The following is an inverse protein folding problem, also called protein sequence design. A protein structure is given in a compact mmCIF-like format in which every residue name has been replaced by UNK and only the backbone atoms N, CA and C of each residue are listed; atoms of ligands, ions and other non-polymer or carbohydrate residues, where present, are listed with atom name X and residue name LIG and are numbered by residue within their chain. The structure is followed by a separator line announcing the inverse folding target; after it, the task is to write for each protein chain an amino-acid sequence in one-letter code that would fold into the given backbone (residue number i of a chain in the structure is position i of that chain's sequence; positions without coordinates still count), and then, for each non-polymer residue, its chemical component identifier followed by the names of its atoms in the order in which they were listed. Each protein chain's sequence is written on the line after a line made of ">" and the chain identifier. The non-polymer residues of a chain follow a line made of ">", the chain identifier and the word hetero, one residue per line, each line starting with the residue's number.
data_IF_245833871962
#
_entry.id   IF_245833871962
#
_cell.length_a   1.000
_cell.length_b   1.000
_cell.length_c   1.000
_cell.angle_alpha   90.00
_cell.angle_beta   90.00
_cell.angle_gamma   90.00
#
_symmetry.space_group_name_H-M   'P 1'
#
loop_
_entity.id
_entity.type
_entity.pdbx_description
1 polymer ?
#
# COMPACT_ATOMS: atom_id res chain seq x y z
N UNK A 1 -17.88 13.47 11.03
CA UNK A 1 -16.73 14.02 10.15
C UNK A 1 -16.31 12.36 10.18
N UNK A 2 -15.60 11.99 8.99
CA UNK A 2 -14.80 10.81 9.09
C UNK A 2 -12.94 11.06 9.58
N UNK A 3 -12.57 10.44 9.81
CA UNK A 3 -11.12 10.49 10.47
C UNK A 3 -10.43 10.10 9.26
N UNK A 4 -9.45 10.46 9.41
CA UNK A 4 -8.22 9.67 8.03
C UNK A 4 -8.17 8.57 8.40
N UNK A 5 -8.41 7.66 9.35
CA UNK A 5 -8.29 6.20 9.15
C UNK A 5 -9.55 5.46 8.93
N UNK A 6 -10.92 6.07 8.90
CA UNK A 6 -12.09 5.42 8.63
C UNK A 6 -11.79 5.78 7.27
N UNK A 7 -11.14 6.78 6.08
CA UNK A 7 -11.35 6.96 4.67
C UNK A 7 -10.41 6.19 4.00
N UNK A 8 -9.12 6.26 4.79
CA UNK A 8 -8.21 4.67 4.49
C UNK A 8 -8.26 3.88 4.29
N UNK A 9 -9.17 3.01 5.25
CA UNK A 9 -9.97 1.99 5.43
C UNK A 9 -10.94 1.79 4.42
N UNK A 10 -11.96 2.76 3.63
CA UNK A 10 -12.55 2.58 2.19
C UNK A 10 -11.93 2.18 1.40
N UNK A 11 -10.85 2.22 1.33
CA UNK A 11 -9.89 1.29 0.24
C UNK A 11 -9.64 0.34 0.06
N UNK A 12 -9.96 -0.67 -1.24
CA UNK A 12 -9.98 -1.84 -1.35
C UNK A 12 -8.67 -2.29 -0.49
N UNK A 13 -9.44 -3.69 -0.18
CA UNK A 13 -7.88 -4.78 0.84
C UNK A 13 -6.99 -4.24 1.88
N UNK A 14 -7.72 -2.66 2.51
CA UNK A 14 -6.77 -2.15 3.21
C UNK A 14 -7.19 -2.08 4.87
N UNK A 15 -8.58 -2.95 4.96
CA UNK A 15 -8.94 -3.65 6.08
C UNK A 15 -8.31 -4.66 6.87
N UNK A 16 -8.04 -5.71 5.58
CA UNK A 16 -6.97 -6.84 6.44
C UNK A 16 -5.87 -6.46 6.60
N UNK A 17 -4.65 -5.21 6.49
CA UNK A 17 -3.87 -4.85 6.74
C UNK A 17 -3.55 -3.30 7.99
N UNK A 18 -4.45 -2.99 8.62
CA UNK A 18 -4.99 -2.23 9.89
C UNK A 18 -3.72 -1.96 10.55
N UNK A 19 -3.03 -3.44 10.82
CA UNK A 19 -1.74 -3.26 11.61
C UNK A 19 -0.49 -3.16 11.14
N UNK A 20 -0.13 -3.19 10.22
CA UNK A 20 0.79 -2.47 9.20
C UNK A 20 -0.17 -0.75 8.71
N UNK A 21 -0.50 -0.74 8.69
CA UNK A 21 -1.21 0.79 8.79
C UNK A 21 -0.78 1.65 9.68
N UNK A 22 -1.53 1.19 10.91
CA UNK A 22 -1.02 2.13 12.53
C UNK A 22 0.18 1.94 12.91
N UNK A 23 0.88 0.91 12.65
CA UNK A 23 2.23 0.12 13.18
C UNK A 23 3.21 0.78 12.01
N UNK A 24 3.07 1.22 11.06
CA UNK A 24 3.95 1.47 9.94
C UNK A 24 3.84 2.62 9.24
N UNK A 25 3.04 2.64 8.42
CA UNK A 25 2.60 3.50 7.94
C UNK A 25 2.80 5.16 8.40
N UNK A 26 1.65 4.81 9.48
CA UNK A 26 1.33 6.74 10.03
C UNK A 26 2.75 6.85 10.90
N UNK A 27 2.99 5.80 11.42
CA UNK A 27 4.91 6.20 12.02
C UNK A 27 5.48 6.74 10.84
N UNK A 28 6.02 6.12 10.19
CA UNK A 28 6.61 6.83 8.84
C UNK A 28 6.04 7.88 8.27
N UNK A 29 4.87 8.22 8.27
CA UNK A 29 4.65 9.64 8.01
C UNK A 29 4.42 10.69 8.91
N UNK A 30 4.32 10.74 10.48
CA UNK A 30 3.50 11.38 11.17
C UNK A 30 2.47 11.81 11.10
N UNK A 31 2.04 10.71 10.92
CA UNK A 31 0.25 10.84 11.04
C UNK A 31 -0.49 10.62 12.16
N UNK A 32 -1.67 11.51 12.39
CA UNK A 32 -2.15 11.44 13.73
C UNK A 32 -3.56 10.74 12.71
N UNK A 33 -4.04 9.32 13.43
CA UNK A 33 -5.28 8.44 12.36
C UNK A 33 -6.32 8.71 13.15
N UNK A 34 -6.60 9.73 14.18
CA UNK A 34 -7.58 10.18 14.98
C UNK A 34 -7.98 11.77 14.63
N UNK A 35 -6.73 12.18 13.73
CA UNK A 35 -7.45 13.99 13.30
C UNK A 35 -8.52 13.59 11.92
N UNK A 36 -9.61 14.65 12.03
CA UNK A 36 -10.16 15.00 11.18
C UNK A 36 -10.01 14.34 9.78
N UNK A 37 -10.65 13.95 8.60
CA UNK A 37 -10.34 13.77 7.08
C UNK A 37 -10.44 15.65 7.11
N UNK A 38 -9.37 15.99 6.30
CA UNK A 38 -10.04 17.70 5.65
C UNK A 38 -9.25 17.33 4.30
N UNK A 39 -10.04 18.54 3.26
CA UNK A 39 -9.05 18.32 1.77
C UNK A 39 -7.66 18.64 1.93
N UNK A 40 -6.42 18.93 2.93
CA UNK A 40 -5.35 18.83 3.19
C UNK A 40 -5.26 17.53 3.51
N UNK A 41 -5.87 16.57 3.96
CA UNK A 41 -5.11 15.73 4.23
C UNK A 41 -5.37 14.34 3.20
N UNK A 42 -6.46 14.59 2.60
CA UNK A 42 -6.47 13.96 1.41
C UNK A 42 -5.44 13.63 0.48
N UNK A 43 -4.49 14.36 0.69
CA UNK A 43 -2.93 14.40 -0.02
C UNK A 43 -2.47 12.90 0.42
N UNK A 44 -2.11 13.31 2.32
CA UNK A 44 -1.64 12.64 2.87
C UNK A 44 -2.49 11.45 2.87
N UNK A 45 -3.54 11.27 2.70
CA UNK A 45 -3.96 9.56 2.62
C UNK A 45 -3.67 8.63 1.93
N UNK A 46 -4.09 9.91 0.21
CA UNK A 46 -3.62 8.80 -0.82
C UNK A 46 -1.98 8.38 -0.80
N UNK A 47 -1.15 9.19 -0.03
CA UNK A 47 -0.06 8.76 -0.04
C UNK A 47 0.40 7.55 1.11
N UNK A 48 -0.44 7.49 1.80
CA UNK A 48 -0.60 6.42 3.01
C UNK A 48 -1.18 5.36 2.40
N UNK A 49 -2.07 5.33 1.67
CA UNK A 49 -2.50 4.57 0.09
C UNK A 49 -1.77 3.85 0.15
N UNK A 50 -0.94 4.57 -0.85
CA UNK A 50 0.17 3.99 -1.87
C UNK A 50 1.43 3.61 -1.09
N UNK A 51 2.09 3.70 0.38
CA UNK A 51 2.54 3.09 0.96
C UNK A 51 2.06 1.49 1.38
N UNK A 52 0.79 1.46 1.59
CA UNK A 52 0.20 0.32 2.11
C UNK A 52 0.18 -0.57 1.23
N UNK A 53 -0.23 0.08 -0.04
CA UNK A 53 0.04 -0.99 -1.70
C UNK A 53 0.84 -1.53 -1.66
N UNK A 54 2.34 -0.54 -1.42
CA UNK A 54 3.09 -0.74 -2.24
C UNK A 54 4.19 -1.86 -1.23
N UNK A 55 3.22 -2.00 -0.25
CA UNK A 55 3.75 -3.41 0.53
C UNK A 55 3.08 -4.65 0.24
N UNK A 56 1.97 -4.92 -0.37
CA UNK A 56 1.33 -5.56 -0.82
C UNK A 56 2.06 -6.29 -1.96
N UNK A 57 2.40 -5.03 -2.60
CA UNK A 57 3.25 -5.86 -4.06
C UNK A 57 4.35 -6.07 -3.68
N UNK A 58 4.93 -6.00 -2.68
CA UNK A 58 6.34 -7.11 -2.13
C UNK A 58 6.29 -8.15 -1.14
N UNK A 59 4.53 -8.53 -0.91
CA UNK A 59 4.83 -9.79 -0.44
C UNK A 59 4.51 -11.02 -1.29
N UNK A 60 4.64 -12.13 -1.08
CA UNK A 60 4.12 -13.19 -1.91
C UNK A 60 2.55 -13.10 -2.30
N UNK A 61 2.61 -13.45 -3.79
CA UNK A 61 0.96 -13.54 -4.36
C UNK A 61 0.12 -14.22 -2.82
N UNK A 62 -0.60 -13.62 -2.15
CA UNK A 62 -1.46 -13.67 -1.13
C UNK A 62 -2.77 -14.25 -1.99
N UNK A 63 -3.31 -15.37 -2.01
CA UNK A 63 -4.69 -15.99 -2.09
C UNK A 63 -5.16 -16.13 -1.26
N UNK A 64 -6.25 -15.20 -0.87
CA UNK A 64 -7.27 -15.56 -0.21
C UNK A 64 -8.59 -16.30 0.06
N UNK A 65 -7.68 -17.55 0.24
CA UNK A 65 -9.27 -18.14 0.66
C UNK A 65 -10.25 -18.40 1.09
N UNK A 66 -11.04 -17.52 0.78
CA UNK A 66 -12.82 -17.81 1.26
C UNK A 66 -13.89 -17.29 0.37
N UNK A 67 -13.54 -15.91 -0.19
CA UNK A 67 -14.77 -15.47 -0.91
C UNK A 67 -13.86 -14.34 -2.20
N UNK A 68 -13.56 -14.78 -2.90
CA UNK A 68 -12.55 -14.62 -3.90
C UNK A 68 -12.61 -12.70 -5.21
N UNK A 69 -12.39 -11.66 -4.23
CA UNK A 69 -11.56 -10.55 -4.89
C UNK A 69 -10.28 -10.23 -4.91
N UNK A 70 -9.57 -11.31 -5.55
CA UNK A 70 -8.05 -11.35 -5.85
C UNK A 70 -7.83 -10.24 -6.60
N UNK A 71 -7.57 -8.96 -5.95
CA UNK A 71 -6.81 -8.17 -7.21
C UNK A 71 -5.52 -8.61 -7.49
N UNK A 72 -5.20 -8.28 -8.64
CA UNK A 72 -4.44 -9.20 -9.37
C UNK A 72 -3.17 -8.07 -8.43
N UNK A 73 -1.93 -8.60 -8.33
CA UNK A 73 -0.29 -7.70 -8.17
C UNK A 73 -0.40 -6.59 -9.00
N UNK A 74 -0.98 -6.75 -10.41
CA UNK A 74 -0.57 -5.61 -11.24
C UNK A 74 -1.79 -4.09 -10.75
N UNK A 75 -2.95 -4.58 -10.32
CA UNK A 75 -3.84 -3.67 -9.61
C UNK A 75 -3.25 -2.65 -8.81
N UNK A 76 -2.85 -2.91 -7.44
CA UNK A 76 -2.35 -2.64 -6.46
C UNK A 76 -0.59 -1.95 -6.76
N UNK A 77 0.25 -2.35 -8.25
CA UNK A 77 1.20 -1.46 -8.85
C UNK A 77 1.12 -0.12 -9.21
N UNK A 78 -0.47 -0.89 -9.93
CA UNK A 78 -0.80 0.78 -10.84
C UNK A 78 -1.40 1.69 -10.30
N UNK A 79 -2.78 1.06 -9.00
CA UNK A 79 -2.87 1.86 -8.52
C UNK A 79 -1.97 2.92 -7.44
N UNK A 80 -0.79 2.34 -6.39
CA UNK A 80 -0.18 3.10 -5.63
C UNK A 80 0.39 3.98 -6.72
N UNK A 81 1.22 3.47 -7.89
CA UNK A 81 1.80 4.66 -8.97
C UNK A 81 0.97 5.61 -8.92
N UNK A 82 -0.58 5.56 -9.37
CA UNK A 82 -1.46 6.70 -9.70
C UNK A 82 -1.17 7.48 -8.79
N UNK A 83 -1.65 6.90 -7.19
CA UNK A 83 -1.69 7.79 -5.82
C UNK A 83 -0.13 8.40 -5.63
N UNK A 84 0.62 7.93 -6.15
CA UNK A 84 1.95 8.41 -5.68
C UNK A 84 2.56 9.87 -6.52
N UNK A 85 1.99 9.99 -8.09
CA UNK A 85 1.85 10.64 -9.17
C UNK A 85 0.82 11.65 -8.71
N UNK A 86 0.04 11.57 -8.21
CA UNK A 86 -1.20 12.46 -7.69
C UNK A 86 -0.79 13.26 -6.73
N UNK A 87 -0.06 12.84 -5.51
CA UNK A 87 -0.07 13.59 -4.42
C UNK A 87 1.65 13.69 -4.60
N UNK A 88 2.18 13.93 -5.59
CA UNK A 88 3.24 14.44 -5.73
C UNK A 88 4.36 13.79 -5.88
N UNK A 89 4.65 12.36 -5.45
CA UNK A 89 6.11 11.54 -4.79
C UNK A 89 6.30 10.77 -5.89
N UNK A 90 6.46 11.40 -7.39
CA UNK A 90 7.05 10.96 -8.82
C UNK A 90 7.58 9.83 -8.78
N UNK A 91 9.19 9.74 -7.71
CA UNK A 91 10.27 8.81 -7.74
C UNK A 91 9.94 7.73 -6.72
N UNK A 92 9.08 7.50 -6.33
CA UNK A 92 8.39 6.41 -5.36
C UNK A 92 7.47 5.15 -6.47
N UNK A 93 6.66 5.82 -7.03
CA UNK A 93 6.07 5.49 -8.21
C UNK A 93 7.30 4.78 -9.25
N UNK A 94 8.22 5.49 -9.38
CA UNK A 94 9.53 5.00 -10.34
C UNK A 94 10.20 3.79 -9.89
N UNK A 95 9.69 3.72 -8.50
CA UNK A 95 11.00 2.28 -7.64
C UNK A 95 10.07 1.38 -7.83
N UNK A 96 8.37 1.55 -7.99
CA UNK A 96 7.43 0.15 -7.71
C UNK A 96 7.61 -0.44 -8.93
N UNK A 97 7.27 -1.65 -8.79
CA UNK A 97 7.45 -3.05 -9.61
C UNK A 97 8.54 -3.62 -10.34
N UNK A 98 9.93 -2.59 -10.23
CA UNK A 98 11.05 -3.17 -10.14
C UNK A 98 11.64 -4.16 -9.23
N UNK A 99 11.17 -5.30 -9.70
CA UNK A 99 11.42 -6.81 -9.48
C UNK A 99 12.83 -6.74 -8.20
N UNK A 100 12.80 -7.17 -7.51
CA UNK A 100 13.83 -7.40 -6.32
C UNK A 100 13.69 -9.01 -6.99
N UNK A 101 14.73 -9.46 -7.51
CA UNK A 101 15.16 -10.64 -8.66
C UNK A 101 15.74 -11.07 -7.38
N UNK A 102 15.00 -11.69 -5.89
CA UNK A 102 15.41 -12.52 -5.02
C UNK A 102 16.59 -14.11 -5.61
N UNK A 103 17.13 -14.11 -6.10
CA UNK A 103 17.81 -15.04 -7.11
C UNK A 103 17.97 -16.35 -5.96
N UNK A 104 16.86 -17.13 -5.70
CA UNK A 104 17.13 -18.78 -4.83
C UNK A 104 18.36 -18.81 -5.12
N UNK A 105 19.34 -19.11 -4.15
CA UNK A 105 20.19 -20.36 -3.84
C UNK A 105 20.11 -21.12 -4.75
N UNK A 106 20.93 -21.29 -6.14
CA UNK A 106 20.64 -22.13 -7.43
C UNK A 106 21.16 -23.51 -6.38
N UNK A 107 20.20 -24.56 -6.41
CA UNK A 107 19.76 -25.72 -5.83
C UNK A 107 20.88 -26.68 -6.78
N UNK A 108 22.19 -27.00 -6.26
CA UNK A 108 23.70 -27.65 -6.16
C UNK A 108 22.38 -29.13 -7.03
N UNK A 109 22.68 -29.16 -8.44
CA UNK A 109 22.58 -30.20 -9.38
C UNK A 109 23.51 -31.44 -8.94
N UNK A 110 23.83 -32.48 -8.33
CA UNK A 110 24.38 -33.38 -8.40
C UNK A 110 23.42 -34.33 -8.84
#
# INVERSE_FOLDING_TARGET
>A
MATIRETILEYPSIEDMEGFLDKVVFVKRGINSEAECTAESMKQVGLCVADTYAMMVNSPDFSENKLSITHPRSFYIQTAKQLYIENGEPEKAAKLGKRIIIKGRAGNRW
#
